data_IF_444186784733
#
_entry.id   IF_444186784733
#
_cell.length_a   1.000
_cell.length_b   1.000
_cell.length_c   1.000
_cell.angle_alpha   90.00
_cell.angle_beta   90.00
_cell.angle_gamma   90.00
#
_symmetry.space_group_name_H-M   'P 1'
#
loop_
_entity.id
_entity.type
_entity.pdbx_description
1 polymer ?
#
# COMPACT_ATOMS: atom_id res chain seq x y z
N UNK A 1 -5.34 -22.40 -11.30
CA UNK A 1 -5.03 -21.80 -9.83
C UNK A 1 -4.41 -22.05 -9.07
N UNK A 2 -2.97 -22.49 -8.42
CA UNK A 2 -2.71 -22.97 -7.65
C UNK A 2 -3.44 -21.95 -5.81
N UNK A 3 -3.60 -22.75 -5.60
CA UNK A 3 -4.63 -22.16 -4.04
C UNK A 3 -3.37 -22.09 -3.15
N UNK A 4 -2.26 -22.74 -3.62
CA UNK A 4 -1.16 -22.38 -2.11
C UNK A 4 -0.90 -21.66 -1.93
N UNK A 5 -0.60 -20.82 -3.14
CA UNK A 5 0.20 -19.65 -3.15
C UNK A 5 -0.89 -18.14 -2.14
N UNK A 6 -2.44 -18.23 -2.29
CA UNK A 6 -3.37 -17.56 -1.82
C UNK A 6 -3.52 -17.46 0.11
N UNK A 7 -2.44 -18.62 0.59
CA UNK A 7 -2.21 -18.74 1.88
C UNK A 7 -1.57 -17.65 2.44
N UNK A 8 -0.86 -17.18 1.22
CA UNK A 8 0.54 -15.98 2.43
C UNK A 8 -0.27 -15.05 2.77
N UNK A 9 0.06 -14.21 3.44
CA UNK A 9 -0.39 -12.57 3.96
C UNK A 9 0.79 -11.91 3.82
N UNK A 10 1.46 -11.15 3.15
CA UNK A 10 2.96 -10.37 3.14
C UNK A 10 3.16 -9.80 3.92
N UNK A 11 2.18 -8.47 3.78
CA UNK A 11 1.81 -7.32 4.77
C UNK A 11 1.57 -7.74 6.21
N UNK A 12 0.55 -8.70 6.57
CA UNK A 12 0.49 -9.06 7.54
C UNK A 12 2.13 -9.97 8.57
N UNK A 13 2.63 -11.02 7.90
CA UNK A 13 3.88 -11.88 7.78
C UNK A 13 5.00 -10.74 8.23
N UNK A 14 5.22 -9.63 7.45
CA UNK A 14 6.25 -8.50 7.79
C UNK A 14 5.58 -7.83 9.40
N UNK A 15 4.25 -7.04 9.76
CA UNK A 15 4.35 -6.96 10.89
C UNK A 15 4.46 -7.71 11.99
N UNK A 16 4.26 -9.30 12.03
CA UNK A 16 4.58 -9.78 12.81
C UNK A 16 6.10 -9.86 13.08
N UNK A 17 6.84 -10.42 12.01
CA UNK A 17 8.48 -10.31 12.11
C UNK A 17 8.84 -9.05 12.71
N UNK A 18 8.27 -7.79 12.35
CA UNK A 18 8.85 -6.37 13.16
C UNK A 18 8.07 -5.95 14.11
N UNK A 19 7.30 -6.47 14.90
CA UNK A 19 6.85 -6.41 15.92
C UNK A 19 7.86 -7.58 17.03
N UNK A 20 8.26 -8.65 16.31
CA UNK A 20 8.91 -9.01 17.08
C UNK A 20 10.83 -8.66 17.32
N UNK A 21 11.15 -7.84 16.13
CA UNK A 21 12.34 -7.08 16.48
C UNK A 21 12.31 -5.94 17.74
N UNK A 22 13.73 -5.94 18.50
CA UNK A 22 14.20 -5.42 19.08
C UNK A 22 14.49 -3.82 18.41
N UNK A 23 13.62 -2.97 18.14
CA UNK A 23 13.67 -1.76 17.60
C UNK A 23 13.00 -0.63 18.81
N UNK A 24 13.93 0.30 18.64
CA UNK A 24 13.72 1.51 19.38
C UNK A 24 13.40 2.81 18.33
N UNK A 25 12.07 2.63 18.21
CA UNK A 25 10.90 3.89 17.56
C UNK A 25 11.84 5.13 17.55
N UNK A 26 12.20 5.83 16.69
CA UNK A 26 12.88 7.63 16.71
C UNK A 26 11.43 7.88 15.47
N UNK A 27 11.03 6.75 14.13
CA UNK A 27 10.04 7.61 13.68
C UNK A 27 8.69 7.77 14.22
N UNK A 28 7.38 8.09 13.11
CA UNK A 28 6.09 8.77 13.53
C UNK A 28 5.83 6.99 13.40
N UNK A 29 4.62 6.72 14.28
CA UNK A 29 3.82 7.63 14.97
C UNK A 29 4.17 8.15 16.72
N UNK A 30 4.32 8.96 16.90
CA UNK A 30 3.84 9.62 18.10
C UNK A 30 4.35 8.47 19.32
N UNK A 31 3.55 8.24 19.24
CA UNK A 31 2.80 7.06 20.29
C UNK A 31 3.95 6.15 21.06
N UNK A 32 5.05 5.66 19.56
CA UNK A 32 6.25 4.67 19.96
C UNK A 32 5.70 3.29 19.95
N UNK A 33 5.00 2.89 19.52
CA UNK A 33 4.97 1.19 19.64
C UNK A 33 3.63 1.19 21.19
N UNK A 34 3.18 2.40 21.36
CA UNK A 34 2.15 2.25 22.63
C UNK A 34 2.96 3.00 23.95
N UNK A 35 4.31 3.19 23.84
CA UNK A 35 5.64 3.44 25.07
C UNK A 35 4.92 4.86 25.48
N UNK A 36 4.55 5.68 24.47
CA UNK A 36 4.70 7.17 24.54
C UNK A 36 3.46 8.03 24.89
N UNK A 37 2.39 6.64 24.72
CA UNK A 37 0.89 7.01 25.30
C UNK A 37 0.13 6.38 26.01
N UNK A 38 0.56 6.08 27.17
CA UNK A 38 -0.16 5.07 27.93
C UNK A 38 -1.79 4.90 27.82
N UNK A 39 -2.62 5.97 27.88
CA UNK A 39 -4.08 6.24 28.16
C UNK A 39 -4.49 5.71 26.92
N UNK A 40 -3.91 6.28 25.47
CA UNK A 40 -4.18 5.55 24.02
C UNK A 40 -4.06 4.07 23.87
N UNK A 41 -3.12 3.41 24.69
CA UNK A 41 -2.39 1.85 24.69
C UNK A 41 -3.82 1.14 25.45
N UNK A 42 -4.38 1.90 26.41
CA UNK A 42 -5.23 1.33 27.29
C UNK A 42 -6.64 1.09 26.87
N UNK A 43 -6.62 2.56 25.52
CA UNK A 43 -7.94 2.10 25.13
C UNK A 43 -8.01 1.11 23.94
N UNK A 44 -7.30 1.14 22.58
CA UNK A 44 -6.84 0.95 21.84
C UNK A 44 -5.97 -0.59 21.72
N UNK A 45 -5.46 -0.70 22.82
CA UNK A 45 -5.04 -2.39 23.20
C UNK A 45 -3.63 -2.39 22.59
N UNK A 46 -2.19 -2.90 23.29
CA UNK A 46 -0.93 -2.79 23.01
C UNK A 46 -0.49 -3.44 21.74
N UNK A 47 -1.63 -4.59 21.53
CA UNK A 47 -1.15 -5.43 20.02
C UNK A 47 -1.79 -4.58 18.71
N UNK A 48 -2.41 -3.16 18.75
CA UNK A 48 -2.80 -2.46 17.62
C UNK A 48 -1.54 -1.72 17.40
N UNK A 49 -1.63 -1.12 18.78
CA UNK A 49 -0.02 0.21 18.41
C UNK A 49 1.21 -0.51 17.98
N UNK A 50 1.85 -1.70 18.43
CA UNK A 50 2.98 -2.01 17.94
C UNK A 50 3.16 -2.68 16.48
N UNK A 51 1.65 -2.70 15.76
CA UNK A 51 2.19 -2.81 14.58
C UNK A 51 1.21 -1.29 13.42
N UNK A 52 0.94 -0.46 14.46
CA UNK A 52 0.72 0.72 13.37
C UNK A 52 2.21 1.50 13.42
N UNK A 53 2.67 1.72 12.64
CA UNK A 53 4.02 1.86 12.32
C UNK A 53 4.11 2.59 10.77
N UNK A 54 4.74 3.35 10.36
CA UNK A 54 5.08 3.62 8.70
C UNK A 54 5.89 3.01 7.99
N UNK A 55 6.08 3.53 6.79
CA UNK A 55 6.91 3.16 5.96
C UNK A 55 8.41 3.01 5.91
N UNK A 56 8.82 1.65 6.29
CA UNK A 56 10.28 1.65 6.19
C UNK A 56 11.01 0.20 5.78
N UNK A 57 12.35 0.24 5.45
CA UNK A 57 13.09 -0.95 4.82
C UNK A 57 12.06 -1.87 5.10
N UNK A 58 12.25 -2.70 6.24
CA UNK A 58 11.24 -3.76 6.76
C UNK A 58 9.73 -3.97 6.14
N UNK A 59 9.38 -3.34 5.99
CA UNK A 59 7.88 -3.35 5.75
C UNK A 59 7.53 -2.28 4.37
N UNK A 60 8.44 -2.52 3.40
CA UNK A 60 8.10 -1.62 2.12
C UNK A 60 7.35 0.23 2.24
N UNK A 61 7.18 0.73 1.06
CA UNK A 61 6.63 1.83 0.70
C UNK A 61 5.12 1.84 -0.10
N UNK A 62 4.34 2.03 -0.03
CA UNK A 62 3.28 2.20 -0.28
C UNK A 62 3.24 3.20 -1.67
N UNK A 63 4.66 3.77 -2.01
CA UNK A 63 4.39 4.81 -2.85
C UNK A 63 5.51 4.43 -4.19
N UNK A 64 6.14 3.54 -3.53
CA UNK A 64 6.78 2.83 -4.42
C UNK A 64 7.61 1.58 -4.29
N UNK A 65 6.35 0.46 -4.07
CA UNK A 65 6.49 -0.87 -3.61
C UNK A 65 7.78 -1.78 -4.43
N UNK A 66 8.44 -2.25 -3.71
CA UNK A 66 9.45 -3.15 -3.90
C UNK A 66 9.86 -4.63 -3.41
N UNK A 67 8.75 -4.45 -2.03
CA UNK A 67 8.81 -5.81 -1.69
C UNK A 67 7.54 -6.21 -1.04
N UNK A 68 7.36 -6.48 0.31
CA UNK A 68 6.21 -7.15 0.89
C UNK A 68 4.93 -6.61 0.50
N UNK A 69 4.76 -5.58 0.15
CA UNK A 69 3.34 -4.70 -0.61
C UNK A 69 3.11 -4.73 -1.86
N UNK A 70 4.55 -5.04 -2.40
CA UNK A 70 4.76 -5.65 -4.22
C UNK A 70 4.30 -6.76 -4.31
N UNK A 71 4.94 -7.95 -3.22
CA UNK A 71 4.10 -9.24 -3.09
C UNK A 71 2.60 -9.28 -2.26
N UNK A 72 2.66 -8.52 -2.10
CA UNK A 72 1.18 -8.89 -1.19
C UNK A 72 -0.05 -8.15 -3.06
N UNK A 73 0.14 -7.16 -3.65
CA UNK A 73 -0.08 -6.67 -4.79
C UNK A 73 -0.43 -7.59 -5.58
N UNK A 74 0.82 -8.39 -6.13
CA UNK A 74 1.02 -9.76 -7.09
C UNK A 74 0.44 -10.38 -6.55
N UNK A 75 -0.14 -10.61 -5.40
CA UNK A 75 -1.09 -12.04 -4.87
C UNK A 75 -2.00 -11.28 -5.39
N UNK A 76 -3.01 -10.30 -4.76
CA UNK A 76 -4.05 -9.80 -5.32
C UNK A 76 -4.76 -9.79 -6.94
N UNK A 77 -3.60 -9.14 -7.56
CA UNK A 77 -3.80 -9.27 -8.90
C UNK A 77 -3.97 -10.53 -9.66
N UNK A 78 -3.31 -11.85 -8.89
CA UNK A 78 -3.49 -13.20 -9.31
C UNK A 78 -5.22 -14.09 -8.96
N UNK A 79 -5.31 -13.10 -7.69
CA UNK A 79 -6.65 -13.57 -7.09
C UNK A 79 -7.48 -13.24 -7.67
N UNK A 80 -7.70 -11.95 -8.33
CA UNK A 80 -8.84 -11.65 -9.22
C UNK A 80 -8.71 -11.60 -10.74
N UNK A 81 -7.85 -12.73 -11.03
CA UNK A 81 -7.72 -12.67 -12.77
C UNK A 81 -7.21 -11.41 -13.26
N UNK A 82 -5.75 -10.24 -12.73
CA UNK A 82 -5.93 -8.67 -13.22
C UNK A 82 -4.55 -9.17 -13.57
N UNK A 83 -3.60 -8.18 -14.71
CA UNK A 83 -2.30 -7.86 -15.04
C UNK A 83 -1.85 -7.33 -13.31
N UNK A 84 -2.44 -6.48 -13.08
CA UNK A 84 -1.76 -5.53 -11.80
C UNK A 84 -2.77 -5.34 -10.97
N UNK A 85 -2.59 -5.14 -9.58
CA UNK A 85 -3.32 -4.57 -9.02
C UNK A 85 -2.61 -3.38 -7.61
N UNK A 86 -2.98 -2.69 -7.39
CA UNK A 86 -2.85 -1.77 -6.71
C UNK A 86 -3.19 -1.22 -5.47
N UNK A 87 -2.61 -1.14 -4.43
CA UNK A 87 -3.10 -0.81 -2.81
C UNK A 87 -3.63 1.05 -3.26
N UNK A 88 -4.47 1.44 -2.55
CA UNK A 88 -5.08 2.48 -2.39
C UNK A 88 -5.23 3.09 -0.89
N UNK A 89 -4.40 4.12 -0.70
CA UNK A 89 -5.09 4.87 0.43
C UNK A 89 -6.19 5.69 0.14
N UNK A 90 -7.11 6.55 1.55
CA UNK A 90 -8.31 7.22 1.61
C UNK A 90 -9.61 6.57 0.90
N UNK A 91 -9.39 5.32 1.03
CA UNK A 91 -10.67 4.30 0.67
C UNK A 91 -11.64 4.48 -0.81
N UNK A 92 -12.42 3.75 -1.10
CA UNK A 92 -12.57 3.20 -2.54
C UNK A 92 -13.13 4.67 -3.26
N UNK A 93 -13.39 5.90 -2.96
CA UNK A 93 -13.71 6.95 -3.56
C UNK A 93 -12.27 7.44 -4.25
N UNK A 94 -11.04 7.46 -3.45
CA UNK A 94 -9.72 7.62 -4.26
C UNK A 94 -9.47 6.66 -4.71
N UNK A 95 -9.67 5.19 -4.95
CA UNK A 95 -9.87 4.05 -6.01
C UNK A 95 -10.45 4.44 -7.16
N UNK A 96 -11.33 4.83 -7.01
CA UNK A 96 -12.05 4.97 -8.55
C UNK A 96 -12.07 6.66 -8.94
N UNK A 97 -11.72 7.48 -8.54
CA UNK A 97 -10.67 8.65 -8.90
C UNK A 97 -10.05 7.97 -9.54
N UNK A 98 -8.65 7.22 -8.80
CA UNK A 98 -7.93 6.95 -9.69
C UNK A 98 -7.94 6.20 -11.32
N UNK A 99 -9.06 5.30 -10.76
CA UNK A 99 -8.79 4.41 -12.64
C UNK A 99 -9.85 5.53 -13.20
N UNK A 100 -10.69 6.58 -13.01
CA UNK A 100 -11.28 7.67 -13.64
C UNK A 100 -10.67 8.75 -14.55
N UNK A 101 -9.71 9.54 -13.64
CA UNK A 101 -8.65 10.52 -13.96
C UNK A 101 -7.70 10.32 -15.10
N UNK A 102 -7.35 9.52 -15.80
CA UNK A 102 -6.40 8.86 -16.59
C UNK A 102 -7.12 9.12 -18.24
N UNK A 103 -8.37 8.82 -17.99
CA UNK A 103 -9.40 8.49 -19.06
C UNK A 103 -9.76 9.57 -19.58
N UNK A 104 -9.51 10.53 -18.24
CA UNK A 104 -10.69 11.91 -19.14
C UNK A 104 -9.47 12.52 -20.09
N UNK A 105 -9.69 12.93 -21.19
CA UNK A 105 -8.90 13.92 -21.99
C UNK A 105 -8.10 15.51 -21.80
N UNK A 106 -8.38 15.89 -20.43
CA UNK A 106 -8.73 17.45 -20.09
C UNK A 106 -8.30 17.35 -18.50
N UNK A 107 -7.75 16.65 -17.87
CA UNK A 107 -7.32 16.27 -16.36
C UNK A 107 -6.35 16.74 -15.45
N UNK A 108 -5.18 16.36 -16.70
CA UNK A 108 -3.31 16.95 -16.72
C UNK A 108 -3.70 18.76 -15.72
N UNK A 109 -3.74 18.48 -14.98
CA UNK A 109 -3.21 19.39 -14.37
C UNK A 109 -3.71 20.86 -14.98
N UNK A 110 -4.57 21.55 -15.36
CA UNK A 110 -4.32 23.01 -16.45
C UNK A 110 -3.29 23.39 -17.49
N UNK A 111 -2.94 21.99 -17.43
CA UNK A 111 -1.98 22.08 -19.02
C UNK A 111 -2.74 21.34 -19.65
N UNK A 112 -2.88 21.96 -20.88
CA UNK A 112 -2.90 20.76 -21.96
C UNK A 112 -1.47 20.58 -22.47
N UNK A 113 -1.89 19.07 -22.86
CA UNK A 113 -0.58 18.58 -23.07
C UNK A 113 -1.15 17.62 -23.64
N UNK A 114 -0.95 17.62 -25.21
CA UNK A 114 -1.44 16.72 -26.34
C UNK A 114 -1.38 15.53 -25.81
N UNK A 115 -2.57 14.58 -25.98
CA UNK A 115 -1.89 13.63 -26.03
C UNK A 115 -1.13 12.38 -27.03
N UNK A 116 -0.20 11.64 -26.56
CA UNK A 116 1.04 11.56 -27.51
C UNK A 116 0.40 10.95 -28.70
N UNK A 117 -0.23 11.12 -29.94
CA UNK A 117 -0.80 10.50 -31.23
C UNK A 117 -0.87 8.77 -30.92
N UNK A 118 -1.80 8.47 -30.79
CA UNK A 118 -1.88 6.58 -30.95
C UNK A 118 -1.06 6.75 -32.67
N UNK A 119 0.06 6.04 -32.70
CA UNK A 119 0.67 5.66 -34.29
C UNK A 119 -0.55 5.37 -35.04
N UNK A 120 -0.45 6.38 -35.97
CA UNK A 120 -0.85 6.12 -37.04
C UNK A 120 -0.34 4.69 -37.78
N UNK A 121 -1.57 3.27 -37.60
CA UNK A 121 -0.76 2.62 -38.34
C UNK A 121 -0.64 2.58 -40.23
N UNK A 122 0.43 3.08 -40.44
CA UNK A 122 0.93 3.16 -42.12
C UNK A 122 0.56 1.86 -42.54
N UNK A 123 -0.44 1.64 -43.39
CA UNK A 123 -0.63 0.42 -44.55
C UNK A 123 0.89 0.08 -45.64
#
# INVERSE_FOLDING_TARGET
>A
MNLSDQSRAPIFEALERYKSMRIVPFDVPGHKRGKGNPELTKFLGEKCLTVDVNSMKPLDNLCHPVSVIKEAEELAARAFGAQHAFFMVNGTTSAVQSMIIPELPDFRSGTFLPHPERGQAHH
#
